data_IF_406772443150
#
_entry.id   IF_406772443150
#
_cell.length_a   1.000
_cell.length_b   1.000
_cell.length_c   1.000
_cell.angle_alpha   90.00
_cell.angle_beta   90.00
_cell.angle_gamma   90.00
#
_symmetry.space_group_name_H-M   'P 1'
#
loop_
_entity.id
_entity.type
_entity.pdbx_description
1 polymer ?
#
# COMPACT_ATOMS: atom_id res chain seq x y z
N UNK A 1 -13.95 3.93 -12.42
CA UNK A 1 -12.84 4.03 -11.43
C UNK A 1 -12.20 2.87 -11.12
N UNK A 2 -12.71 1.65 -10.91
CA UNK A 2 -11.66 0.68 -10.30
C UNK A 2 -10.98 0.22 -11.97
N UNK A 3 -11.99 -0.44 -12.68
CA UNK A 3 -11.59 -0.83 -13.93
C UNK A 3 -10.25 -0.10 -14.92
N UNK A 4 -10.65 1.44 -14.84
CA UNK A 4 -10.03 2.23 -15.22
C UNK A 4 -8.51 2.60 -14.83
N UNK A 5 -8.58 2.23 -13.32
CA UNK A 5 -7.10 2.02 -12.40
C UNK A 5 -6.42 0.97 -12.68
N UNK A 6 -6.97 -0.07 -12.79
CA UNK A 6 -6.31 -1.50 -12.70
C UNK A 6 -4.97 -1.45 -13.55
N UNK A 7 -4.05 -1.83 -13.01
CA UNK A 7 -2.76 -1.72 -14.21
C UNK A 7 -2.84 -3.26 -14.91
N UNK A 8 -1.99 -2.62 -15.98
CA UNK A 8 -1.92 -4.14 -16.82
C UNK A 8 -1.60 -5.44 -15.95
N UNK A 9 -2.13 -6.58 -17.18
CA UNK A 9 -1.75 -7.61 -16.18
C UNK A 9 0.14 -8.27 -15.79
N UNK A 10 1.06 -7.33 -16.95
CA UNK A 10 2.17 -7.39 -17.09
C UNK A 10 2.99 -6.36 -17.23
N UNK A 11 2.63 -5.22 -16.36
CA UNK A 11 3.13 -3.94 -16.48
C UNK A 11 4.25 -3.51 -14.92
N UNK A 12 3.60 -4.83 -13.73
CA UNK A 12 4.55 -5.43 -13.00
C UNK A 12 5.24 -6.24 -12.50
N UNK A 13 6.23 -6.11 -13.34
CA UNK A 13 7.88 -6.73 -13.65
C UNK A 13 8.31 -7.91 -12.30
N UNK A 14 8.35 -6.94 -11.03
CA UNK A 14 8.56 -7.74 -10.30
C UNK A 14 7.57 -8.67 -9.48
N UNK A 15 6.24 -8.77 -9.43
CA UNK A 15 5.02 -9.71 -9.32
C UNK A 15 5.47 -11.18 -10.21
N UNK A 16 5.58 -11.17 -11.27
CA UNK A 16 6.27 -11.97 -12.43
C UNK A 16 7.47 -12.33 -12.11
N UNK A 17 8.27 -12.12 -11.39
CA UNK A 17 9.17 -12.98 -11.50
C UNK A 17 9.28 -13.58 -9.95
N UNK A 18 8.65 -12.50 -8.91
CA UNK A 18 8.16 -13.32 -7.72
C UNK A 18 7.57 -14.88 -7.63
N UNK A 19 6.41 -14.40 -8.49
CA UNK A 19 5.51 -15.32 -8.86
C UNK A 19 6.01 -16.78 -9.60
N UNK A 20 7.05 -17.07 -10.69
CA UNK A 20 7.74 -17.56 -10.98
C UNK A 20 9.50 -18.03 -10.40
N UNK A 21 9.70 -17.47 -9.33
CA UNK A 21 10.20 -17.94 -8.31
C UNK A 21 11.99 -17.87 -8.92
N UNK A 22 12.02 -16.44 -9.80
CA UNK A 22 13.41 -16.54 -10.32
C UNK A 22 13.87 -15.04 -9.45
N UNK A 23 12.98 -14.46 -8.81
CA UNK A 23 13.29 -13.04 -8.36
C UNK A 23 14.60 -13.24 -7.13
N UNK A 24 16.07 -12.75 -6.98
CA UNK A 24 16.47 -13.37 -5.65
C UNK A 24 16.24 -12.99 -4.52
N UNK A 25 16.74 -13.65 -3.13
CA UNK A 25 16.49 -13.11 -2.16
C UNK A 25 17.05 -12.05 -1.56
N UNK A 26 18.43 -11.50 -2.27
CA UNK A 26 18.36 -10.07 -2.15
C UNK A 26 17.61 -8.83 -2.37
N UNK A 27 16.67 -9.21 -3.48
CA UNK A 27 15.54 -8.41 -4.19
C UNK A 27 14.28 -8.50 -3.19
N UNK A 28 14.07 -9.46 -2.17
CA UNK A 28 12.57 -9.95 -1.43
C UNK A 28 13.34 -9.17 -0.31
N UNK A 29 14.31 -9.35 0.30
CA UNK A 29 14.99 -8.51 1.03
C UNK A 29 15.20 -7.20 1.59
N UNK A 30 15.30 -6.67 -0.21
CA UNK A 30 15.31 -5.01 -0.44
C UNK A 30 14.22 -4.62 -0.51
N UNK A 31 13.05 -5.50 -0.97
CA UNK A 31 11.54 -5.32 -0.96
C UNK A 31 11.06 -5.31 0.56
N UNK A 32 11.29 -5.82 1.41
CA UNK A 32 10.97 -5.95 3.44
C UNK A 32 11.76 -4.64 3.73
N UNK A 33 13.04 -3.84 3.08
CA UNK A 33 13.30 -2.80 3.49
C UNK A 33 12.58 -1.81 3.30
N UNK A 34 12.24 -1.60 1.82
CA UNK A 34 11.44 -0.31 1.37
C UNK A 34 10.50 -0.05 2.07
N UNK A 35 9.65 -1.43 2.08
CA UNK A 35 8.36 -1.21 2.34
C UNK A 35 8.29 -0.87 3.91
N UNK A 36 9.24 -1.25 4.35
CA UNK A 36 8.99 -0.76 6.07
C UNK A 36 9.39 0.92 6.33
N UNK A 37 10.06 1.53 5.03
CA UNK A 37 9.83 3.06 5.01
C UNK A 37 8.79 3.95 4.60
N UNK A 38 7.90 2.93 4.01
CA UNK A 38 6.83 3.08 3.28
C UNK A 38 5.43 2.94 4.51
N UNK A 39 5.56 1.99 5.05
CA UNK A 39 4.21 1.81 6.22
C UNK A 39 4.71 2.92 7.02
N UNK A 40 5.30 3.28 7.20
CA UNK A 40 6.38 3.85 8.92
C UNK A 40 5.82 5.63 8.05
N UNK A 41 5.28 6.00 6.95
CA UNK A 41 5.54 7.20 6.55
C UNK A 41 3.41 6.67 6.29
N UNK A 42 3.41 6.16 5.60
CA UNK A 42 2.04 5.75 5.71
C UNK A 42 1.06 5.85 6.52
N UNK A 43 1.74 5.38 7.89
CA UNK A 43 0.34 5.52 9.06
C UNK A 43 0.89 6.84 9.84
N UNK A 44 1.83 7.40 9.35
CA UNK A 44 1.72 9.40 9.67
C UNK A 44 0.84 9.99 8.73
N UNK A 45 0.94 9.83 7.59
CA UNK A 45 -0.26 10.24 7.14
C UNK A 45 -1.76 9.99 7.05
N UNK A 46 -1.67 8.82 7.54
CA UNK A 46 -3.07 8.27 7.91
C UNK A 46 -3.35 8.82 8.92
N UNK A 47 -2.35 9.24 10.42
CA UNK A 47 -2.47 10.15 10.87
C UNK A 47 -2.87 11.15 11.13
N UNK A 48 -1.87 12.05 10.39
CA UNK A 48 -2.60 13.34 9.97
C UNK A 48 -3.68 13.60 9.12
N UNK A 49 -3.92 12.96 8.33
CA UNK A 49 -5.67 12.81 7.94
C UNK A 49 -6.73 12.41 9.06
N UNK A 50 -6.46 11.40 9.86
CA UNK A 50 -7.81 11.31 10.62
C UNK A 50 -7.55 12.63 11.64
N UNK A 51 -6.29 13.36 12.06
CA UNK A 51 -6.61 14.69 12.69
C UNK A 51 -7.05 15.68 11.60
N UNK A 52 -6.91 15.95 10.71
CA UNK A 52 -7.64 16.48 9.88
C UNK A 52 -9.14 16.69 9.60
N UNK A 53 -9.61 15.66 9.89
CA UNK A 53 -10.76 14.47 9.95
C UNK A 53 -11.27 14.35 11.36
N UNK A 54 -10.83 15.24 12.21
CA UNK A 54 -11.56 14.44 13.50
C UNK A 54 -12.88 15.02 13.62
N UNK A 55 -13.42 15.79 13.36
CA UNK A 55 -15.01 16.34 13.22
C UNK A 55 -15.51 15.91 11.88
N UNK A 56 -15.56 14.63 11.74
CA UNK A 56 -15.71 14.68 9.85
C UNK A 56 -15.72 12.75 10.87
N UNK A 57 -16.67 12.77 9.50
CA UNK A 57 -16.62 10.69 9.45
C UNK A 57 -15.44 9.73 8.85
N UNK A 58 -14.63 10.60 8.11
CA UNK A 58 -12.97 10.19 7.90
C UNK A 58 -12.08 9.87 8.87
N UNK A 59 -12.21 10.66 10.08
CA UNK A 59 -11.75 10.67 11.25
C UNK A 59 -11.22 9.01 11.48
N UNK A 60 -12.43 8.35 11.46
CA UNK A 60 -12.34 7.13 12.26
C UNK A 60 -11.84 6.44 11.25
N UNK A 61 -11.92 6.03 9.86
CA UNK A 61 -11.66 5.11 8.92
C UNK A 61 -10.46 5.52 8.97
N UNK A 62 -9.48 6.88 8.81
CA UNK A 62 -7.94 7.27 8.51
C UNK A 62 -7.53 6.92 9.84
N UNK A 63 -7.64 6.67 11.03
CA UNK A 63 -7.27 6.04 12.19
C UNK A 63 -6.85 4.93 12.22
N UNK A 64 -8.31 3.93 11.25
CA UNK A 64 -8.10 2.83 11.50
C UNK A 64 -7.59 2.14 10.14
N UNK A 65 -7.17 2.88 9.71
CA UNK A 65 -5.89 2.60 8.52
C UNK A 65 -4.42 2.95 9.33
N UNK A 66 -3.81 3.79 9.92
CA UNK A 66 -2.70 4.04 10.68
C UNK A 66 -2.20 2.81 11.64
N UNK A 67 -3.99 2.20 12.20
CA UNK A 67 -3.65 1.17 13.01
C UNK A 67 -3.36 0.05 12.42
N UNK A 68 -3.80 -0.57 11.13
CA UNK A 68 -3.42 -1.64 10.04
C UNK A 68 -2.05 -1.16 9.84
N UNK A 69 -1.28 0.01 9.53
CA UNK A 69 -0.28 -0.13 9.61
C UNK A 69 0.89 -0.48 10.18
N UNK A 70 0.46 0.01 11.80
CA UNK A 70 1.22 -0.53 13.01
C UNK A 70 1.23 -2.07 12.82
N UNK A 71 0.25 -2.95 12.39
CA UNK A 71 0.21 -4.00 12.49
C UNK A 71 1.49 -4.82 11.49
N UNK A 72 0.84 -4.14 10.52
CA UNK A 72 1.83 -4.38 9.00
C UNK A 72 3.02 -4.36 9.48
N UNK A 73 3.59 -2.86 10.29
CA UNK A 73 5.09 -3.06 11.09
C UNK A 73 5.30 -4.77 11.37
N UNK A 74 4.76 -4.54 12.34
CA UNK A 74 5.11 -5.93 13.15
C UNK A 74 5.28 -7.20 12.68
N UNK A 75 4.51 -7.29 11.23
CA UNK A 75 4.50 -8.60 10.51
C UNK A 75 5.87 -8.48 9.52
N UNK A 76 6.51 -7.64 9.31
CA UNK A 76 7.58 -7.37 8.34
C UNK A 76 8.90 -8.03 8.70
N UNK A 77 9.10 -8.49 10.21
CA UNK A 77 10.25 -8.75 11.02
C UNK A 77 10.06 -10.36 10.34
N UNK A 78 9.26 -10.76 10.36
CA UNK A 78 9.86 -12.35 9.76
C UNK A 78 10.28 -12.74 8.41
N UNK A 79 9.60 -11.85 7.47
CA UNK A 79 9.79 -11.60 5.76
C UNK A 79 11.52 -11.33 5.75
N UNK A 80 11.73 -10.06 6.64
CA UNK A 80 12.67 -9.78 6.74
C UNK A 80 14.04 -10.46 6.74
N UNK A 81 14.10 -11.37 7.73
CA UNK A 81 14.50 -12.37 8.57
C UNK A 81 14.70 -13.70 7.43
N UNK A 82 13.93 -14.33 6.96
CA UNK A 82 13.54 -15.24 6.08
C UNK A 82 14.66 -14.72 4.82
N UNK A 83 14.52 -13.24 4.62
CA UNK A 83 15.38 -12.89 3.20
C UNK A 83 17.17 -12.69 3.54
N UNK A 84 17.22 -13.03 5.13
CA UNK A 84 18.55 -13.33 5.72
C UNK A 84 18.76 -11.52 6.02
N UNK A 85 17.72 -10.91 5.99
CA UNK A 85 18.46 -9.64 6.58
C UNK A 85 17.98 -9.20 7.71
N UNK A 86 18.93 -8.97 8.91
CA UNK A 86 18.95 -8.75 10.54
C UNK A 86 18.03 -7.07 10.29
N UNK A 87 17.36 -7.34 11.75
CA UNK A 87 16.78 -6.15 11.96
C UNK A 87 16.95 -4.46 11.98
N UNK A 88 18.41 -4.58 12.72
CA UNK A 88 19.67 -3.84 11.71
C UNK A 88 19.82 -3.44 10.58
N UNK A 89 20.11 -4.41 10.13
CA UNK A 89 20.29 -3.87 8.24
C UNK A 89 19.50 -3.51 7.48
N UNK A 90 18.05 -4.39 8.45
CA UNK A 90 16.55 -4.00 7.86
C UNK A 90 16.52 -2.38 7.81
N UNK A 91 16.69 -1.43 9.13
CA UNK A 91 16.67 -0.41 9.54
C UNK A 91 17.75 0.85 9.07
N UNK A 92 19.07 -0.02 8.71
CA UNK A 92 19.97 1.18 8.01
C UNK A 92 19.69 1.44 6.41
N UNK A 93 18.71 0.00 5.68
CA UNK A 93 18.82 0.44 4.55
C UNK A 93 18.38 1.76 4.02
N UNK A 94 18.94 1.94 2.57
CA UNK A 94 18.60 3.55 2.23
C UNK A 94 17.16 3.56 1.65
N UNK A 95 16.73 4.54 1.23
CA UNK A 95 15.33 4.45 0.72
C UNK A 95 16.32 4.79 -0.69
N UNK A 96 15.30 3.42 -1.47
CA UNK A 96 15.42 4.25 -2.90
C UNK A 96 14.79 5.04 -3.85
N UNK A 97 14.67 6.03 -4.58
CA UNK A 97 14.01 6.87 -4.80
C UNK A 97 12.70 6.61 -5.74
N UNK A 98 12.97 5.86 -6.45
CA UNK A 98 11.70 5.13 -7.21
C UNK A 98 10.72 4.13 -6.08
N UNK A 99 10.87 3.91 -4.80
CA UNK A 99 10.11 3.19 -3.98
C UNK A 99 9.54 4.52 -3.01
N UNK A 100 10.10 6.03 -3.31
CA UNK A 100 9.62 6.46 -2.19
C UNK A 100 8.40 7.42 -3.37
N UNK A 101 8.31 7.80 -4.01
CA UNK A 101 7.82 8.33 -5.14
C UNK A 101 6.06 8.24 -4.54
N UNK A 102 5.49 6.80 -3.75
CA UNK A 102 4.21 6.43 -3.66
C UNK A 102 3.92 7.35 -2.21
N UNK A 103 4.88 6.70 -1.08
CA UNK A 103 4.89 7.45 0.16
C UNK A 103 5.15 8.78 0.19
N UNK A 104 5.57 9.71 -0.53
CA UNK A 104 5.59 11.01 -0.77
C UNK A 104 4.44 11.58 -1.17
N UNK A 105 4.21 10.75 -2.00
CA UNK A 105 2.72 11.57 -2.99
C UNK A 105 1.72 11.50 -1.78
N UNK A 106 1.50 9.94 -1.08
CA UNK A 106 0.65 9.94 0.40
C UNK A 106 0.69 11.23 1.07
N UNK A 107 1.86 11.33 1.15
CA UNK A 107 2.26 12.33 2.73
C UNK A 107 1.70 13.85 2.10
N UNK A 108 1.84 14.06 0.82
CA UNK A 108 1.20 15.32 -0.05
C UNK A 108 -0.17 15.56 -0.12
N UNK A 109 -1.03 13.99 -0.27
CA UNK A 109 -2.21 14.01 -0.39
C UNK A 109 -2.98 13.98 1.62
N UNK A 110 -2.20 13.50 2.16
CA UNK A 110 -2.48 13.64 3.82
C UNK A 110 -2.59 15.18 4.27
N UNK A 111 -1.83 16.05 3.43
CA UNK A 111 -1.47 17.54 3.83
C UNK A 111 -2.41 18.57 2.75
N UNK A 112 -2.85 17.93 1.84
CA UNK A 112 -3.56 19.14 0.42
C UNK A 112 -4.80 18.32 0.04
N UNK A 113 -4.70 16.86 -0.24
CA UNK A 113 -5.74 16.14 -0.81
C UNK A 113 -6.86 16.84 -0.22
N UNK A 114 -8.36 16.38 -1.29
CA UNK A 114 -9.48 16.56 -0.43
C UNK A 114 -10.07 15.31 -0.24
N UNK A 115 -10.53 15.21 1.89
CA UNK A 115 -10.35 13.66 2.13
C UNK A 115 -11.26 12.42 1.36
N UNK A 116 -12.39 13.21 1.08
CA UNK A 116 -13.34 12.39 0.11
C UNK A 116 -12.43 11.93 -1.12
N UNK A 117 -11.73 12.73 -2.13
CA UNK A 117 -11.24 12.02 -3.15
C UNK A 117 -9.98 11.14 -2.57
N UNK A 118 -9.28 11.34 -1.77
CA UNK A 118 -8.36 10.37 -0.90
C UNK A 118 -8.52 8.98 -0.48
N UNK A 119 -9.98 8.67 0.11
CA UNK A 119 -10.59 7.77 0.34
C UNK A 119 -10.77 6.86 -0.71
N UNK A 120 -11.33 7.38 -1.82
CA UNK A 120 -12.23 6.61 -2.82
C UNK A 120 -11.20 6.04 -3.81
N UNK A 121 -9.41 7.02 -3.89
CA UNK A 121 -8.33 6.91 -4.40
C UNK A 121 -7.69 5.56 -4.02
N UNK A 122 -7.74 5.55 -2.92
CA UNK A 122 -7.11 4.82 -1.83
C UNK A 122 -7.57 3.14 -1.60
N UNK A 123 -8.83 3.30 -1.62
CA UNK A 123 -9.94 1.76 -2.15
C UNK A 123 -9.46 1.40 -3.17
N UNK A 124 -9.59 2.44 -4.75
CA UNK A 124 -8.87 1.35 -5.65
C UNK A 124 -7.89 1.02 -5.76
N UNK A 125 -6.92 1.98 -4.94
CA UNK A 125 -5.29 1.38 -4.85
C UNK A 125 -5.02 -0.35 -4.38
N UNK A 126 -5.83 -0.34 -2.67
CA UNK A 126 -5.90 -1.66 -1.91
C UNK A 126 -5.92 -3.24 -2.87
N UNK A 127 -7.35 -2.35 -3.85
CA UNK A 127 -7.66 -3.97 -4.12
C UNK A 127 -6.45 -4.74 -5.05
N UNK A 128 -5.33 -3.91 -6.03
CA UNK A 128 -4.54 -4.02 -6.68
C UNK A 128 -3.43 -4.43 -5.56
N UNK A 129 -3.03 -3.99 -4.94
CA UNK A 129 -2.11 -4.08 -3.83
C UNK A 129 -2.20 -5.20 -3.25
N UNK A 130 -3.91 -5.77 -2.54
CA UNK A 130 -4.02 -7.01 -2.30
C UNK A 130 -3.82 -8.27 -2.67
N UNK A 131 -4.18 -7.71 -4.41
CA UNK A 131 -4.23 -8.95 -5.11
C UNK A 131 -2.31 -9.70 -5.44
N UNK A 132 -1.36 -8.29 -5.69
CA UNK A 132 0.03 -8.92 -5.80
C UNK A 132 0.54 -9.60 -4.56
N UNK A 133 -0.43 -8.56 -3.27
CA UNK A 133 0.59 -9.54 -2.16
C UNK A 133 -0.17 -11.01 -1.85
N UNK A 134 -1.25 -11.28 -2.53
CA UNK A 134 -1.79 -12.62 -2.46
C UNK A 134 -0.37 -13.95 -3.08
N UNK A 135 -0.62 -13.31 -4.43
CA UNK A 135 0.29 -13.64 -5.16
C UNK A 135 2.04 -13.85 -4.92
N UNK A 136 2.26 -12.57 -4.12
CA UNK A 136 3.81 -12.67 -3.45
C UNK A 136 3.58 -13.95 -2.44
N UNK A 137 2.45 -13.98 -1.43
CA UNK A 137 2.58 -14.89 -0.17
C UNK A 137 2.53 -16.49 -0.87
N UNK A 138 1.44 -16.69 -1.74
CA UNK A 138 1.49 -17.95 -2.74
C UNK A 138 2.89 -18.12 -3.28
N UNK A 139 3.51 -17.88 -3.86
CA UNK A 139 5.13 -17.72 -4.64
C UNK A 139 5.68 -17.97 -3.09
N UNK A 140 5.82 -17.35 -2.55
CA UNK A 140 6.82 -17.21 -1.64
C UNK A 140 6.49 -18.65 -0.86
N UNK A 141 5.70 -19.23 -0.33
CA UNK A 141 5.37 -20.75 -0.33
C UNK A 141 6.11 -21.47 -1.46
N UNK A 142 5.64 -21.54 -2.42
CA UNK A 142 5.74 -22.66 -3.23
C UNK A 142 7.32 -22.27 -3.76
N UNK A 143 7.59 -21.11 -3.89
CA UNK A 143 9.09 -21.41 -5.15
C UNK A 143 10.23 -20.99 -3.77
N UNK A 144 9.69 -20.48 -2.38
CA UNK A 144 11.00 -20.17 -1.77
C UNK A 144 10.53 -20.57 -0.61
N UNK A 145 10.13 -21.61 -0.39
CA UNK A 145 9.96 -22.57 1.07
C UNK A 145 9.74 -21.92 2.50
N UNK A 146 8.89 -20.86 2.10
CA UNK A 146 9.01 -19.48 3.63
C UNK A 146 7.77 -20.63 4.04
N UNK A 147 8.02 -20.51 5.62
CA UNK A 147 7.03 -20.66 6.79
C UNK A 147 5.98 -19.68 6.23
N UNK A 148 4.92 -20.15 7.78
CA UNK A 148 3.48 -19.15 7.87
C UNK A 148 4.08 -17.59 8.15
N UNK A 149 4.65 -17.55 8.98
CA UNK A 149 4.89 -16.66 9.51
C UNK A 149 6.01 -15.89 8.60
N UNK A 150 6.44 -16.05 7.73
CA UNK A 150 7.59 -15.26 7.02
C UNK A 150 6.55 -14.42 5.66
N UNK A 151 5.25 -15.44 5.57
CA UNK A 151 4.60 -14.89 4.34
C UNK A 151 3.30 -14.06 5.13
N UNK A 152 3.41 -13.86 6.75
CA UNK A 152 2.38 -13.21 7.49
C UNK A 152 2.22 -11.65 6.94
N UNK A 153 3.06 -10.73 6.21
CA UNK A 153 3.06 -9.54 5.94
C UNK A 153 2.24 -9.37 4.80
N UNK A 154 2.15 -10.20 3.50
CA UNK A 154 1.55 -10.22 2.27
C UNK A 154 0.44 -11.29 2.91
N UNK A 155 -0.18 -12.05 3.92
CA UNK A 155 -1.52 -12.60 3.70
C UNK A 155 -2.08 -11.56 4.51
N UNK A 156 -1.77 -10.87 5.38
CA UNK A 156 -2.35 -9.49 5.50
C UNK A 156 -3.29 -8.50 5.32
N UNK A 157 -2.75 -8.13 3.80
CA UNK A 157 -3.02 -7.38 3.07
C UNK A 157 -3.92 -8.40 1.34
N UNK A 158 -3.33 -9.25 1.70
CA UNK A 158 -3.78 -10.33 0.49
C UNK A 158 -5.93 -10.71 1.36
N UNK A 159 -5.70 -10.87 2.60
CA UNK A 159 -7.37 -11.01 3.26
C UNK A 159 -8.13 -10.23 3.10
N UNK A 160 -9.30 -10.21 1.68
CA UNK A 160 -10.12 -9.47 1.47
C UNK A 160 -10.72 -9.43 3.06
N UNK A 161 -11.33 -7.68 3.28
CA UNK A 161 -12.38 -7.18 4.20
C UNK A 161 -13.31 -7.15 3.58
N UNK A 162 -14.45 -8.07 3.68
CA UNK A 162 -15.75 -7.86 2.94
C UNK A 162 -16.16 -6.34 2.76
N UNK A 163 -16.32 -5.34 3.85
CA UNK A 163 -16.91 -4.58 4.66
C UNK A 163 -16.37 -3.28 4.06
N UNK A 164 -14.95 -3.54 3.31
CA UNK A 164 -14.04 -2.13 3.27
C UNK A 164 -14.93 -1.19 2.40
N UNK A 165 -14.91 -1.58 1.62
CA UNK A 165 -15.85 -1.05 -0.24
C UNK A 165 -17.09 -0.18 0.80
N UNK A 166 -17.92 -1.10 1.79
CA UNK A 166 -19.13 -0.41 2.55
C UNK A 166 -18.61 0.42 3.14
N UNK A 167 -17.98 0.60 3.95
CA UNK A 167 -17.22 1.52 4.92
C UNK A 167 -16.42 2.69 4.27
N UNK A 168 -15.78 2.60 2.85
CA UNK A 168 -15.40 3.64 2.00
C UNK A 168 -16.83 4.52 1.67
N UNK A 169 -18.02 3.72 1.12
CA UNK A 169 -18.79 4.16 0.08
C UNK A 169 -19.56 5.23 1.94
N UNK A 170 -19.71 4.33 2.82
CA UNK A 170 -20.32 5.06 4.02
C UNK A 170 -19.90 6.12 4.43
N UNK A 171 -18.51 6.44 4.83
CA UNK A 171 -17.19 7.46 4.74
C UNK A 171 -17.78 8.52 3.57
N UNK A 172 -17.83 8.58 2.37
CA UNK A 172 -18.43 9.42 1.38
C UNK A 172 -19.43 9.65 1.15
N UNK A 173 -20.70 9.49 1.88
CA UNK A 173 -22.29 9.03 1.86
C UNK A 173 -22.40 10.46 2.58
N UNK A 174 -21.72 10.03 4.02
CA UNK A 174 -21.76 10.87 5.31
C UNK A 174 -21.74 12.18 5.23
N UNK A 175 -20.28 12.68 4.26
CA UNK A 175 -19.45 13.61 4.46
C UNK A 175 -20.60 14.04 3.08
N UNK A 176 -20.58 13.97 1.94
CA UNK A 176 -22.41 15.01 1.29
C UNK A 176 -23.14 15.19 1.18
N UNK A 177 -23.74 14.45 2.98
CA UNK A 177 -24.96 14.87 3.98
C UNK A 177 -24.28 15.89 4.78
N UNK A 178 -23.14 15.79 5.01
CA UNK A 178 -22.68 16.90 6.19
C UNK A 178 -22.58 18.12 4.66
N UNK A 179 -21.56 18.06 4.43
CA UNK A 179 -20.58 19.31 3.55
C UNK A 179 -21.56 19.78 2.56
N UNK A 180 -23.24 20.00 3.20
CA UNK A 180 -23.93 21.01 1.93
C UNK A 180 -23.81 21.62 0.12
N UNK A 181 -22.93 20.43 0.01
CA UNK A 181 -22.39 20.57 -1.84
C UNK A 181 -21.34 21.16 -2.12
N UNK A 182 -19.99 20.43 -1.59
CA UNK A 182 -18.59 20.53 -1.83
C UNK A 182 -17.96 19.10 -2.14
N UNK A 183 -18.31 18.77 -2.93
CA UNK A 183 -17.91 17.44 -3.31
C UNK A 183 -16.22 17.60 -4.15
N UNK A 184 -15.69 16.74 -4.02
CA UNK A 184 -14.53 16.57 -4.54
C UNK A 184 -14.62 16.56 -6.51
N UNK A 185 -14.01 17.50 -7.38
CA UNK A 185 -14.60 17.17 -8.49
C UNK A 185 -13.85 15.65 -8.66
N UNK A 186 -15.36 15.22 -9.60
CA UNK A 186 -14.80 13.62 -10.18
C UNK A 186 -13.41 13.49 -10.65
N UNK A 187 -12.88 14.38 -11.27
CA UNK A 187 -11.42 14.90 -11.70
C UNK A 187 -10.43 14.16 -10.63
N UNK A 188 -10.15 15.52 -9.22
CA UNK A 188 -9.49 14.85 -8.41
C UNK A 188 -9.08 13.51 -7.82
N UNK A 189 -10.45 12.82 -7.99
CA UNK A 189 -10.39 11.78 -7.54
C UNK A 189 -9.38 10.20 -8.72
N UNK A 190 -10.01 10.89 -9.66
CA UNK A 190 -9.41 10.19 -10.55
C UNK A 190 -7.91 10.07 -11.32
N UNK A 191 -7.28 11.86 -10.75
CA UNK A 191 -5.84 11.98 -10.50
C UNK A 191 -5.30 11.28 -9.28
N UNK A 192 -6.02 11.37 -8.46
CA UNK A 192 -5.26 11.02 -6.95
C UNK A 192 -5.34 9.61 -7.49
N UNK A 193 -6.13 8.69 -7.56
CA UNK A 193 -5.90 7.09 -7.90
C UNK A 193 -5.20 7.07 -9.31
N UNK A 194 -4.74 7.60 -10.45
CA UNK A 194 -3.72 7.65 -11.04
C UNK A 194 -2.55 7.73 -10.87
N UNK A 195 -2.40 8.56 -10.01
CA UNK A 195 -0.90 8.95 -9.71
C UNK A 195 -0.59 8.07 -8.70
N UNK A 196 -1.25 7.36 -7.46
CA UNK A 196 -1.20 6.50 -6.86
C UNK A 196 -0.71 5.17 -7.48
N UNK A 197 -1.69 4.68 -8.52
CA UNK A 197 -1.42 3.50 -9.08
C UNK A 197 0.11 3.64 -9.86
N UNK A 198 0.62 4.95 -10.98
CA UNK A 198 1.51 4.70 -11.04
C UNK A 198 2.84 4.54 -10.25
N UNK A 199 2.64 5.36 -9.03
CA UNK A 199 4.06 5.11 -8.03
C UNK A 199 3.96 4.29 -7.37
N UNK A 200 2.67 3.27 -7.28
CA UNK A 200 3.08 1.40 -6.45
C UNK A 200 3.51 1.04 -8.13
N UNK A 201 3.29 0.90 -8.89
CA UNK A 201 4.05 0.91 -10.53
C UNK A 201 5.46 0.92 -10.41
N UNK A 202 5.81 2.11 -10.36
CA UNK A 202 7.20 2.26 -10.02
C UNK A 202 7.84 1.89 -9.08
N UNK A 203 7.10 1.66 -7.63
CA UNK A 203 7.63 0.80 -6.41
C UNK A 203 8.32 -0.52 -6.71
N UNK A 204 7.18 -1.00 -7.63
CA UNK A 204 7.62 -2.53 -7.71
C UNK A 204 8.50 -2.31 -9.00
N UNK A 205 8.75 -1.63 -9.97
CA UNK A 205 9.25 -1.71 -11.10
C UNK A 205 11.07 -1.52 -10.62
N UNK A 206 11.19 -0.68 -9.68
CA UNK A 206 12.31 0.01 -9.41
C UNK A 206 13.04 -1.20 -8.74
N UNK A 207 12.34 -1.96 -8.09
CA UNK A 207 12.56 -3.44 -7.16
C UNK A 207 12.74 -4.34 -8.29
N UNK A 208 12.45 -4.37 -9.58
CA UNK A 208 12.79 -5.07 -10.24
C UNK A 208 14.18 -4.86 -11.42
N UNK A 209 14.41 -4.17 -11.68
CA UNK A 209 15.40 -3.73 -11.74
C UNK A 209 16.87 -3.68 -11.24
N UNK A 210 16.54 -4.19 -9.74
CA UNK A 210 17.98 -4.72 -9.30
C UNK A 210 17.73 -6.13 -9.80
N UNK A 211 17.17 -6.88 -10.29
CA UNK A 211 17.02 -8.58 -10.48
C UNK A 211 18.44 -8.30 -11.33
N UNK A 212 18.86 -7.75 -12.13
CA UNK A 212 19.47 -7.43 -13.50
C UNK A 212 21.39 -7.41 -12.93
#
# INVERSE_FOLDING_TARGET
>A
MREELTPGAHDNRLIGRIADGSAPLRVLGELAAQQRRIITSDRRSFLALATRCADAPGGGYFAELAAGESEALGLLTPFAAACGLSDAALRARPPLPGCQAYPAYLAWLALNGDPVGVVLALTANFAAWGAYCGATAQALRDHYGFAAEACAFFDFFATPDPDADARAVAVVEQWQAHAGGGAAGAMDVLEYGRMLQGYELMFWNTLADLVE
#
